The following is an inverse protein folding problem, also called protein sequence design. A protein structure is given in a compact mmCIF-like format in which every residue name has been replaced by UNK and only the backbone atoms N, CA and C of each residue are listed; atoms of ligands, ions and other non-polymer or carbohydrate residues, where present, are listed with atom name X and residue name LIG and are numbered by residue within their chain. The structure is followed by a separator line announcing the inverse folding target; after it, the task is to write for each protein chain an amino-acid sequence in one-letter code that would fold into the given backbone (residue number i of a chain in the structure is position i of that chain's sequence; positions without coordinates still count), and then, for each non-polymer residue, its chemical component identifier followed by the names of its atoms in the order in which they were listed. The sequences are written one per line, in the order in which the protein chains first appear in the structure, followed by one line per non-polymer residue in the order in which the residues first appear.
data_IF_399720443032
#
_entry.id   IF_399720443032
#
_cell.length_a   1.000
_cell.length_b   1.000
_cell.length_c   1.000
_cell.angle_alpha   90.00
_cell.angle_beta   90.00
_cell.angle_gamma   90.00
#
_symmetry.space_group_name_H-M   'P 1'
#
loop_
_entity.id
_entity.type
_entity.pdbx_description
1 polymer ?
#
# COMPACT_ATOMS: atom_id res chain seq x y z
N UNK A 1 10.00 -18.23 -22.78
CA UNK A 1 9.61 -19.06 -23.80
C UNK A 1 9.73 -17.29 -25.43
N UNK A 2 10.05 -17.19 -26.02
CA UNK A 2 10.16 -16.68 -27.01
C UNK A 2 8.53 -16.30 -27.05
N UNK A 3 8.20 -14.67 -27.28
CA UNK A 3 6.61 -13.92 -27.73
C UNK A 3 6.24 -14.15 -28.72
N UNK A 4 4.84 -15.05 -29.15
CA UNK A 4 4.46 -15.01 -30.40
C UNK A 4 4.84 -13.61 -31.07
N UNK A 5 5.14 -13.90 -32.27
CA UNK A 5 5.40 -12.48 -33.35
C UNK A 5 4.20 -12.45 -33.37
N UNK A 6 2.63 -12.44 -33.65
CA UNK A 6 1.23 -12.45 -33.50
C UNK A 6 1.11 -11.62 -32.44
N UNK A 7 1.62 -11.67 -31.14
CA UNK A 7 1.26 -11.17 -29.67
C UNK A 7 1.55 -9.46 -30.41
N UNK A 8 0.77 -8.87 -30.14
CA UNK A 8 0.43 -7.21 -30.05
C UNK A 8 1.33 -6.95 -28.83
N UNK A 9 2.08 -5.87 -29.48
CA UNK A 9 2.71 -5.19 -28.39
C UNK A 9 2.00 -4.67 -27.57
N UNK A 10 0.94 -4.14 -27.63
CA UNK A 10 -0.12 -3.17 -27.25
C UNK A 10 -0.61 -4.29 -25.80
N UNK A 11 -0.86 -5.68 -26.14
CA UNK A 11 -1.37 -6.60 -25.73
C UNK A 11 -0.36 -6.27 -23.96
N UNK A 12 0.95 -6.44 -24.00
CA UNK A 12 1.81 -6.86 -23.12
C UNK A 12 1.48 -5.33 -22.38
N UNK A 13 1.47 -3.72 -23.33
CA UNK A 13 1.10 -2.75 -22.27
C UNK A 13 0.00 -2.78 -21.71
N UNK A 14 -1.33 -3.24 -22.00
CA UNK A 14 -2.53 -2.86 -21.67
C UNK A 14 -2.71 -4.03 -20.26
N UNK A 15 -1.88 -5.33 -20.52
CA UNK A 15 -1.73 -6.19 -19.02
C UNK A 15 -1.06 -4.95 -18.09
N UNK A 16 0.00 -4.49 -17.99
CA UNK A 16 0.60 -3.70 -17.21
C UNK A 16 -0.34 -2.85 -16.62
N UNK A 17 -0.88 -2.16 -17.89
CA UNK A 17 -1.93 -0.75 -17.40
C UNK A 17 -3.24 -1.07 -16.54
N UNK A 18 -3.51 -2.57 -17.02
CA UNK A 18 -4.78 -3.10 -16.26
C UNK A 18 -4.44 -3.94 -14.52
N UNK A 19 -3.35 -4.07 -14.77
CA UNK A 19 -2.35 -4.86 -13.46
C UNK A 19 -2.06 -3.62 -12.56
N UNK A 20 -1.18 -2.10 -12.65
CA UNK A 20 -1.05 -1.57 -12.63
C UNK A 20 -2.53 -1.01 -11.46
N UNK A 21 -3.57 -0.47 -12.13
CA UNK A 21 -4.78 0.15 -11.72
C UNK A 21 -5.64 -0.72 -10.93
N UNK A 22 -5.26 -2.26 -10.56
CA UNK A 22 -5.75 -3.52 -10.44
C UNK A 22 -5.15 -3.43 -8.59
N UNK A 23 -4.00 -2.74 -8.74
CA UNK A 23 -2.79 -2.98 -7.43
C UNK A 23 -3.46 -1.74 -6.73
N UNK A 24 -3.68 -0.35 -7.42
CA UNK A 24 -3.85 0.74 -6.59
C UNK A 24 -5.27 0.65 -6.65
N UNK A 25 -6.11 0.13 -7.31
CA UNK A 25 -7.42 0.11 -6.52
C UNK A 25 -7.94 -1.21 -5.43
N UNK A 26 -6.33 -2.27 -5.44
CA UNK A 26 -6.81 -3.36 -3.84
C UNK A 26 -6.05 -2.55 -3.05
N UNK A 27 -4.89 -1.50 -3.22
CA UNK A 27 -3.79 -0.63 -2.11
C UNK A 27 -4.86 0.36 -1.76
N UNK A 28 -5.84 0.96 -2.25
CA UNK A 28 -6.94 1.91 -1.74
C UNK A 28 -7.89 1.26 -0.94
N UNK A 29 -8.52 0.36 -1.43
CA UNK A 29 -9.51 -0.86 -0.84
C UNK A 29 -9.06 -1.31 0.83
N UNK A 30 -7.92 -1.68 0.96
CA UNK A 30 -7.15 -2.55 2.02
C UNK A 30 -6.97 -1.07 3.07
N UNK A 31 -6.62 -0.21 1.88
CA UNK A 31 -6.13 1.49 2.92
C UNK A 31 -7.55 1.81 3.90
N UNK A 32 -8.40 2.10 3.14
CA UNK A 32 -9.76 2.18 3.91
C UNK A 32 -10.40 1.51 4.77
N UNK A 33 -10.05 -0.46 4.35
CA UNK A 33 -10.25 -0.99 5.64
C UNK A 33 -9.32 -0.91 6.58
N UNK A 34 -8.17 -0.17 6.74
CA UNK A 34 -7.47 -0.19 8.01
C UNK A 34 -7.91 1.15 8.84
N UNK A 35 -8.57 2.17 8.11
CA UNK A 35 -9.27 3.19 8.85
C UNK A 35 -9.84 3.04 10.01
N UNK A 36 -10.88 1.74 10.25
CA UNK A 36 -11.69 1.62 11.32
C UNK A 36 -10.40 1.54 12.30
N UNK A 37 -9.36 0.40 12.11
CA UNK A 37 -8.35 -0.41 13.16
C UNK A 37 -7.70 1.01 13.69
N UNK A 38 -7.54 2.47 12.74
CA UNK A 38 -6.57 3.57 13.69
C UNK A 38 -7.18 4.25 14.10
N UNK A 39 -8.90 4.43 13.70
CA UNK A 39 -10.14 4.47 14.84
C UNK A 39 -9.94 3.91 15.85
N UNK A 40 -9.99 3.09 16.17
CA UNK A 40 -10.07 2.25 17.31
C UNK A 40 -8.83 2.38 18.29
N UNK A 41 -7.73 2.35 17.67
CA UNK A 41 -6.61 2.77 18.61
C UNK A 41 -6.46 4.36 18.86
N UNK A 42 -6.66 5.44 18.18
CA UNK A 42 -6.56 7.05 18.47
C UNK A 42 -7.95 7.21 19.48
N UNK A 43 -9.13 6.93 18.71
CA UNK A 43 -10.21 7.02 19.61
C UNK A 43 -11.08 6.46 20.71
N UNK A 44 -10.40 4.57 20.46
CA UNK A 44 -11.16 4.16 21.81
C UNK A 44 -10.21 3.70 22.43
N UNK A 45 -8.56 4.19 22.17
CA UNK A 45 -7.29 4.00 23.02
C UNK A 45 -6.97 2.48 23.15
N UNK A 46 -7.31 1.80 22.21
CA UNK A 46 -7.22 0.25 22.30
C UNK A 46 -6.24 -0.62 21.48
N UNK A 47 -4.92 -0.53 21.51
CA UNK A 47 -3.57 -0.77 20.90
C UNK A 47 -3.85 -2.25 21.00
N UNK A 48 -4.64 -3.08 21.82
CA UNK A 48 -4.25 -4.56 22.07
C UNK A 48 -4.67 -5.74 20.99
N UNK A 49 -3.20 -6.49 20.47
CA UNK A 49 -3.07 -7.18 19.46
C UNK A 49 -2.59 -6.56 18.29
N UNK A 50 -2.18 -5.00 18.57
CA UNK A 50 -1.52 -4.59 17.17
C UNK A 50 -0.13 -4.93 17.90
N UNK A 51 1.05 -5.39 16.45
CA UNK A 51 1.79 -5.81 16.62
C UNK A 51 2.68 -4.43 15.72
N UNK A 52 4.01 -4.39 16.88
CA UNK A 52 4.53 -2.91 16.30
C UNK A 52 5.57 -3.48 15.01
N UNK A 53 5.76 -4.24 15.30
CA UNK A 53 6.82 -5.19 14.32
C UNK A 53 6.35 -4.99 12.97
N UNK A 54 5.16 -6.07 12.99
CA UNK A 54 4.37 -6.07 11.92
C UNK A 54 4.04 -4.26 11.04
N UNK A 55 3.63 -3.91 11.75
CA UNK A 55 3.18 -2.48 10.79
C UNK A 55 4.75 -1.87 10.46
N UNK A 56 5.36 -1.94 11.12
CA UNK A 56 6.90 -1.33 11.04
C UNK A 56 7.39 -2.25 9.29
N UNK A 57 7.25 -3.35 9.90
CA UNK A 57 7.46 -3.81 8.26
C UNK A 57 6.31 -3.94 7.00
N UNK A 58 5.51 -3.26 7.63
CA UNK A 58 4.21 -2.47 6.22
C UNK A 58 5.07 -1.29 6.02
N UNK A 59 5.30 -0.54 7.00
CA UNK A 59 5.85 0.87 6.79
C UNK A 59 6.98 1.08 6.25
N UNK A 60 7.87 0.17 6.34
CA UNK A 60 9.06 -0.37 5.18
C UNK A 60 8.78 -0.65 4.16
N UNK A 61 7.91 -1.65 3.58
CA UNK A 61 7.34 -1.77 2.64
C UNK A 61 6.76 -1.19 1.80
N UNK A 62 6.27 -0.16 2.69
CA UNK A 62 4.95 1.25 1.40
C UNK A 62 6.24 1.82 1.13
N UNK A 63 7.25 2.62 2.11
CA UNK A 63 8.62 3.57 1.24
C UNK A 63 9.09 3.05 0.18
N UNK A 64 9.37 1.79 0.16
CA UNK A 64 10.27 1.16 -0.70
C UNK A 64 9.45 1.16 -1.98
N UNK A 65 7.60 0.34 -1.83
CA UNK A 65 7.06 0.73 -2.89
C UNK A 65 6.89 2.07 -3.44
N UNK A 66 6.90 3.48 -2.71
CA UNK A 66 6.98 4.27 -2.99
C UNK A 66 7.97 5.24 -3.70
N UNK A 67 9.44 4.41 -3.10
CA UNK A 67 10.44 4.88 -4.37
C UNK A 67 10.10 4.34 -5.81
N UNK A 68 9.83 2.91 -5.58
CA UNK A 68 9.78 2.37 -6.81
C UNK A 68 8.96 3.21 -7.75
N UNK A 69 7.26 3.53 -7.61
CA UNK A 69 6.30 3.92 -7.81
C UNK A 69 7.20 5.05 -8.52
N UNK A 70 7.67 5.66 -7.97
CA UNK A 70 8.56 7.16 -8.23
C UNK A 70 9.35 7.03 -9.07
N UNK A 71 10.40 6.27 -9.03
CA UNK A 71 11.04 5.61 -10.19
C UNK A 71 10.53 5.35 -11.52
N UNK A 72 9.34 4.87 -11.67
CA UNK A 72 8.49 4.32 -12.70
C UNK A 72 7.73 5.72 -13.10
N UNK A 73 7.58 6.91 -12.13
CA UNK A 73 6.75 7.57 -12.22
C UNK A 73 5.34 7.24 -12.38
N UNK A 74 4.58 6.22 -11.64
CA UNK A 74 3.38 5.12 -12.02
C UNK A 74 2.87 5.64 -10.90
N UNK A 75 1.75 6.68 -11.15
CA UNK A 75 0.64 7.21 -10.20
C UNK A 75 0.38 6.11 -9.26
N UNK A 76 -0.21 5.14 -10.07
CA UNK A 76 -1.14 4.12 -9.27
C UNK A 76 -0.09 3.37 -8.12
N UNK A 77 0.76 3.51 -8.22
CA UNK A 77 1.63 2.76 -7.25
C UNK A 77 2.06 3.68 -5.91
N UNK A 78 2.24 5.25 -6.70
CA UNK A 78 3.33 6.01 -5.70
C UNK A 78 2.11 6.33 -4.55
N UNK A 79 0.99 7.02 -5.69
CA UNK A 79 -0.02 7.67 -4.65
C UNK A 79 -0.93 7.18 -3.35
N UNK A 80 -0.92 5.79 -3.87
CA UNK A 80 -1.22 4.87 -2.40
C UNK A 80 -0.29 4.62 -1.64
N UNK A 81 1.02 4.48 -1.92
CA UNK A 81 1.88 4.28 -0.72
C UNK A 81 1.79 5.35 0.12
N UNK A 82 1.65 6.93 -0.46
CA UNK A 82 1.28 7.65 0.09
C UNK A 82 0.59 8.09 1.47
N UNK A 83 -0.65 7.69 1.43
CA UNK A 83 -1.42 7.33 2.41
C UNK A 83 -1.32 5.80 3.14
N UNK A 84 -0.62 4.54 2.58
CA UNK A 84 -0.01 3.80 3.46
C UNK A 84 0.86 4.36 4.39
N UNK A 85 1.51 5.18 4.12
CA UNK A 85 2.94 5.35 4.87
C UNK A 85 2.15 6.50 6.12
N UNK A 86 1.14 7.15 5.94
CA UNK A 86 0.48 7.67 6.71
C UNK A 86 -0.49 7.20 7.89
N UNK A 87 -0.77 6.36 7.05
CA UNK A 87 -1.71 4.90 7.89
C UNK A 87 -1.21 4.29 8.76
N UNK A 88 0.33 3.63 8.13
CA UNK A 88 1.16 2.87 9.15
C UNK A 88 2.02 3.48 10.22
N UNK A 89 2.06 5.03 10.06
CA UNK A 89 2.79 5.75 10.61
C UNK A 89 2.13 6.18 12.10
N UNK A 90 0.18 6.19 12.02
CA UNK A 90 -0.37 6.25 12.93
C UNK A 90 -0.74 5.32 13.37
N UNK A 91 -0.93 3.95 12.77
CA UNK A 91 -1.02 3.08 13.98
C UNK A 91 0.58 2.85 14.62
N UNK A 92 1.59 2.69 14.18
CA UNK A 92 2.56 2.41 14.73
C UNK A 92 2.78 3.37 16.28
N UNK A 93 2.18 4.74 15.53
CA UNK A 93 2.45 6.09 17.16
C UNK A 93 1.14 5.94 18.18
N UNK A 94 0.12 5.43 17.14
CA UNK A 94 -1.09 5.37 18.31
C UNK A 94 -0.70 4.13 18.99
N UNK A 95 -0.17 2.87 19.09
CA UNK A 95 0.12 1.37 19.47
C UNK A 95 1.21 2.08 20.41
N UNK A 96 2.13 2.70 20.09
CA UNK A 96 3.50 3.42 21.03
C UNK A 96 2.66 4.01 22.34
N UNK A 97 1.68 4.86 21.89
CA UNK A 97 1.04 5.66 23.20
C UNK A 97 0.16 4.71 23.64
N UNK A 98 -1.10 4.45 23.38
CA UNK A 98 -1.70 3.48 23.87
C UNK A 98 -1.37 2.26 24.73
N UNK A 99 -0.12 1.80 24.20
CA UNK A 99 -0.22 0.27 24.63
C UNK A 99 0.06 -0.15 26.18
#
# INVERSE_FOLDING_TARGET
MAPDPTTPVSDTGQSKTVMSRLLGAMSVFTMLMTVPQVLTIWVGHQAAGVSVVSWSAYLLSAILWFWYGLQKRDKNIYLPCVGWVGLDTAVIVGAVIYA
#
